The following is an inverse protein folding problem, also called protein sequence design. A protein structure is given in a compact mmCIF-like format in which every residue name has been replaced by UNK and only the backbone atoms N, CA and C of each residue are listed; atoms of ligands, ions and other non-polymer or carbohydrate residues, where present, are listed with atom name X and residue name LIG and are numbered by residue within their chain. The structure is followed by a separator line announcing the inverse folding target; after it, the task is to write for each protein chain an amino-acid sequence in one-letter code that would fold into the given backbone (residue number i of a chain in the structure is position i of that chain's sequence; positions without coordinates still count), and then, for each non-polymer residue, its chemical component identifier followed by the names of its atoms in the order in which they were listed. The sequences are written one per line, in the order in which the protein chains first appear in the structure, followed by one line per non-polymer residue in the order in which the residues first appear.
data_IF_324319486449
#
_entry.id   IF_324319486449
#
_cell.length_a   1.000
_cell.length_b   1.000
_cell.length_c   1.000
_cell.angle_alpha   90.00
_cell.angle_beta   90.00
_cell.angle_gamma   90.00
#
_symmetry.space_group_name_H-M   'P 1'
#
loop_
_entity.id
_entity.type
_entity.pdbx_description
1 polymer ?
#
# COMPACT_ATOMS: atom_id res chain seq x y z
N UNK A 1 8.93 21.73 -6.14
CA UNK A 1 8.46 20.24 -6.91
C UNK A 1 8.07 19.77 -5.60
N UNK A 2 6.94 18.93 -5.88
CA UNK A 2 6.29 18.36 -4.75
C UNK A 2 6.91 16.67 -4.83
N UNK A 3 8.26 16.23 -4.12
CA UNK A 3 8.40 14.92 -4.10
C UNK A 3 7.48 13.81 -3.91
N UNK A 4 7.18 12.60 -4.31
CA UNK A 4 6.61 11.66 -4.35
C UNK A 4 7.42 10.88 -3.61
N UNK A 5 6.85 9.41 -3.05
CA UNK A 5 7.35 8.11 -2.51
C UNK A 5 7.07 7.04 -3.33
N UNK A 6 7.64 6.15 -3.95
CA UNK A 6 7.50 4.49 -4.15
C UNK A 6 7.97 3.81 -3.67
N UNK A 7 6.73 2.64 -3.25
CA UNK A 7 7.38 1.67 -2.54
C UNK A 7 7.59 0.24 -3.23
N UNK A 8 8.61 -0.14 -3.44
CA UNK A 8 9.39 -1.05 -4.02
C UNK A 8 8.50 -2.37 -2.28
N UNK A 9 7.79 -3.23 -3.78
CA UNK A 9 6.87 -4.55 -2.88
C UNK A 9 7.75 -5.68 -2.97
N UNK A 10 8.17 -6.23 -2.43
CA UNK A 10 8.54 -7.76 -2.47
C UNK A 10 7.68 -8.66 -1.63
N UNK A 11 7.41 -10.08 -2.36
CA UNK A 11 6.87 -10.90 -1.67
C UNK A 11 7.84 -12.55 -1.87
N UNK A 12 7.43 -13.14 -0.83
CA UNK A 12 8.68 -13.75 -0.93
C UNK A 12 10.19 -13.95 -1.22
N UNK A 13 10.32 -12.69 -1.02
CA UNK A 13 12.08 -12.40 -1.47
C UNK A 13 12.01 -12.03 -3.19
N UNK A 14 11.24 -11.75 -3.56
CA UNK A 14 10.70 -11.52 -5.62
C UNK A 14 10.26 -10.05 -5.26
N UNK A 15 10.91 -9.11 -6.14
CA UNK A 15 9.87 -8.25 -6.52
C UNK A 15 8.86 -8.33 -7.15
N UNK A 16 8.09 -7.62 -6.87
CA UNK A 16 6.62 -7.88 -7.24
C UNK A 16 6.36 -6.12 -8.15
N UNK A 17 6.47 -4.59 -7.00
CA UNK A 17 6.00 -3.97 -8.50
C UNK A 17 6.46 -2.70 -7.19
N UNK A 18 6.88 -1.48 -7.68
CA UNK A 18 7.21 -0.18 -7.37
C UNK A 18 6.16 0.66 -7.62
N UNK A 19 5.27 1.20 -6.71
CA UNK A 19 4.04 2.12 -6.81
C UNK A 19 4.03 2.73 -6.06
N UNK A 20 3.78 4.16 -6.09
CA UNK A 20 2.89 4.99 -4.98
C UNK A 20 1.66 4.40 -3.91
N UNK A 21 1.62 5.01 -2.46
CA UNK A 21 0.47 4.43 -2.17
C UNK A 21 -0.97 4.74 -2.30
N UNK A 22 -0.88 5.86 -3.34
CA UNK A 22 -2.17 6.11 -3.83
C UNK A 22 -2.96 5.25 -4.94
N UNK A 23 -1.66 4.74 -5.37
CA UNK A 23 -2.26 3.38 -6.78
C UNK A 23 -2.32 2.16 -5.44
N UNK A 24 -2.03 1.86 -4.84
CA UNK A 24 -2.81 0.82 -3.65
C UNK A 24 -3.83 1.50 -3.16
N UNK A 25 -3.88 2.71 -2.87
CA UNK A 25 -5.12 3.14 -2.41
C UNK A 25 -6.73 3.19 -3.11
N UNK A 26 -6.19 2.98 -4.70
CA UNK A 26 -7.24 3.33 -5.34
C UNK A 26 -7.72 2.07 -5.83
N UNK A 27 -6.49 0.84 -5.85
CA UNK A 27 -6.78 -0.61 -5.93
C UNK A 27 -7.88 -1.29 -5.14
N UNK A 28 -7.55 -0.87 -4.14
CA UNK A 28 -8.15 -1.60 -2.82
C UNK A 28 -9.71 -0.75 -2.88
N UNK A 29 -9.94 0.20 -3.34
CA UNK A 29 -11.87 0.88 -3.56
C UNK A 29 -12.12 0.09 -4.38
N UNK A 30 -11.17 -0.32 -5.48
CA UNK A 30 -11.65 -0.97 -7.14
C UNK A 30 -12.22 -2.35 -6.27
N UNK A 31 -11.14 -2.62 -5.69
CA UNK A 31 -11.61 -4.55 -5.15
C UNK A 31 -12.73 -4.43 -4.32
N UNK A 32 -12.79 -3.26 -3.00
CA UNK A 32 -13.91 -3.54 -2.32
C UNK A 32 -15.76 -3.25 -3.40
N UNK A 33 -15.17 -2.44 -4.70
CA UNK A 33 -16.95 -2.42 -5.13
C UNK A 33 -17.02 -3.20 -5.80
N UNK A 34 -16.04 -4.32 -6.52
CA UNK A 34 -16.17 -5.54 -7.40
C UNK A 34 -16.60 -6.70 -6.16
N UNK A 35 -15.69 -6.95 -5.21
CA UNK A 35 -16.36 -8.11 -4.47
C UNK A 35 -16.55 -7.62 -2.94
N UNK A 36 -17.75 -6.85 -3.03
CA UNK A 36 -18.76 -6.63 -1.90
C UNK A 36 -18.76 -7.57 -0.36
N UNK A 37 -18.57 -8.40 -0.80
CA UNK A 37 -19.00 -9.72 0.11
C UNK A 37 -17.41 -9.97 0.72
N UNK A 38 -16.33 -9.79 -0.16
CA UNK A 38 -14.95 -10.37 0.24
C UNK A 38 -14.03 -9.64 1.29
N UNK A 39 -13.78 -10.17 2.77
CA UNK A 39 -13.80 -9.60 4.02
C UNK A 39 -11.98 -8.97 3.71
N UNK A 40 -11.53 -8.10 2.92
CA UNK A 40 -10.52 -7.37 2.47
C UNK A 40 -9.78 -7.19 3.55
N UNK A 41 -8.44 -7.39 3.89
CA UNK A 41 -7.17 -7.16 5.07
C UNK A 41 -7.28 -5.08 4.71
N UNK A 42 -7.68 -4.78 6.12
CA UNK A 42 -7.37 -3.15 6.15
C UNK A 42 -6.30 -2.78 5.52
N UNK A 43 -6.04 -1.71 4.44
CA UNK A 43 -5.21 -1.29 3.79
C UNK A 43 -4.26 -0.45 4.77
N UNK A 44 -3.45 -0.14 4.54
CA UNK A 44 -2.32 1.07 5.61
C UNK A 44 -3.37 2.05 5.46
N UNK A 45 -3.24 3.20 6.82
CA UNK A 45 -4.32 4.05 6.53
C UNK A 45 -3.53 5.40 5.92
N UNK A 46 -4.11 6.26 5.40
CA UNK A 46 -3.77 7.89 5.17
C UNK A 46 -3.08 8.11 5.51
N UNK A 47 -2.00 9.37 5.72
CA UNK A 47 -1.24 10.03 6.99
C UNK A 47 -1.90 12.00 6.45
N UNK A 48 -2.15 12.64 7.20
CA UNK A 48 -2.20 13.90 6.57
C UNK A 48 -1.06 14.67 6.48
N UNK A 49 0.33 14.14 6.97
CA UNK A 49 1.15 14.68 7.23
C UNK A 49 2.66 14.57 6.55
N UNK A 50 3.62 14.82 6.11
CA UNK A 50 4.96 14.22 5.78
C UNK A 50 4.96 13.07 6.79
N UNK A 51 5.46 11.81 6.22
CA UNK A 51 5.77 10.54 6.59
C UNK A 51 7.05 10.56 7.30
N UNK A 52 7.60 10.25 8.38
CA UNK A 52 9.39 9.93 8.67
C UNK A 52 9.63 8.72 8.14
N UNK A 53 10.95 8.67 7.57
CA UNK A 53 11.28 7.35 6.92
C UNK A 53 10.88 6.10 7.74
N UNK A 54 10.83 6.18 9.13
CA UNK A 54 10.22 4.97 9.88
C UNK A 54 8.80 4.44 9.40
N UNK A 55 7.59 6.00 9.45
CA UNK A 55 6.64 5.53 9.02
C UNK A 55 6.55 4.91 7.28
N UNK A 56 7.58 5.53 6.80
CA UNK A 56 7.39 4.80 5.37
C UNK A 56 7.49 3.91 5.23
N UNK A 57 8.61 3.04 5.76
CA UNK A 57 9.29 1.53 6.06
C UNK A 57 7.77 0.84 6.82
N UNK A 58 7.90 1.42 7.75
CA UNK A 58 5.96 0.92 8.43
C UNK A 58 4.95 0.50 7.66
N UNK A 59 4.94 1.61 6.54
CA UNK A 59 3.60 1.53 5.44
C UNK A 59 4.13 0.53 4.11
N UNK A 60 5.21 0.63 4.04
CA UNK A 60 5.93 -0.52 3.01
C UNK A 60 5.43 -2.05 3.57
N UNK A 61 6.17 -2.02 4.82
CA UNK A 61 5.53 -3.48 5.28
C UNK A 61 4.33 -4.09 5.14
N UNK A 62 3.85 -2.78 5.76
CA UNK A 62 2.14 -2.80 5.93
C UNK A 62 0.80 -3.63 4.34
N UNK A 63 1.82 -2.54 3.10
CA UNK A 63 1.57 -2.51 1.99
C UNK A 63 1.72 -3.94 1.29
N UNK A 64 3.18 -4.52 1.78
CA UNK A 64 3.62 -5.86 1.52
C UNK A 64 2.78 -6.99 2.17
N UNK A 65 2.09 -6.88 3.46
CA UNK A 65 1.35 -7.52 4.17
C UNK A 65 -0.62 -7.71 3.70
N UNK A 66 -0.69 -6.49 3.23
CA UNK A 66 -1.86 -6.51 2.70
C UNK A 66 -1.85 -6.80 1.12
N UNK A 67 -0.77 -7.21 0.61
CA UNK A 67 -1.08 -7.97 -0.91
C UNK A 67 -0.91 -9.58 -1.04
N UNK A 68 -0.16 -9.85 -0.17
CA UNK A 68 0.43 -11.35 0.92
C UNK A 68 -1.39 -11.83 0.91
N UNK A 69 -2.48 -11.49 1.49
CA UNK A 69 -3.31 -11.83 2.30
C UNK A 69 -4.60 -11.47 1.30
#
# INVERSE_FOLDING_TARGET
MGGFTVFNIHIAGRHLCSRRYREFDSLHQQLKNEFPDFPFSPLPKKWPFKLSDQQLDARRRGLEQYLDK
#
